data_IF_518379853239
#
_entry.id   IF_518379853239
#
_cell.length_a   1.000
_cell.length_b   1.000
_cell.length_c   1.000
_cell.angle_alpha   90.00
_cell.angle_beta   90.00
_cell.angle_gamma   90.00
#
_symmetry.space_group_name_H-M   'P 1'
#
loop_
_entity.id
_entity.type
_entity.pdbx_description
1 polymer ?
#
# COMPACT_ATOMS: atom_id res chain seq x y z
N UNK A 1 8.37 -12.92 -3.66
CA UNK A 1 7.06 -12.89 -3.06
C UNK A 1 7.20 -11.45 -2.35
N UNK A 2 8.60 -11.11 -1.77
CA UNK A 2 8.88 -9.89 -1.19
C UNK A 2 8.76 -8.47 -1.72
N UNK A 3 9.32 -8.92 -3.12
CA UNK A 3 9.58 -7.46 -3.91
C UNK A 3 7.95 -6.40 -4.25
N UNK A 4 7.08 -7.18 -4.32
CA UNK A 4 5.70 -6.85 -4.99
C UNK A 4 5.17 -6.28 -3.23
N UNK A 5 5.70 -6.90 -2.11
CA UNK A 5 4.92 -6.37 -0.59
C UNK A 5 5.76 -4.95 -0.52
N UNK A 6 7.43 -4.59 -0.70
CA UNK A 6 7.46 -3.48 -0.72
C UNK A 6 7.40 -2.57 -1.17
N UNK A 7 6.88 -2.80 -3.23
CA UNK A 7 6.22 -2.14 -3.92
C UNK A 7 4.94 -1.54 -3.29
N UNK A 8 4.16 -2.25 -2.84
CA UNK A 8 2.84 -1.85 -2.15
C UNK A 8 3.00 -1.24 -1.12
N UNK A 9 3.84 -1.39 0.16
CA UNK A 9 3.88 -0.59 1.17
C UNK A 9 4.60 1.09 0.42
N UNK A 10 5.87 0.76 -0.30
CA UNK A 10 5.97 2.15 -0.70
C UNK A 10 5.15 2.81 -0.95
N UNK A 11 4.49 2.52 -2.08
CA UNK A 11 3.42 3.01 -2.96
C UNK A 11 2.22 3.41 -1.94
N UNK A 12 1.91 3.31 -0.94
CA UNK A 12 0.62 3.59 -0.68
C UNK A 12 1.42 4.42 0.65
N UNK A 13 2.85 4.31 1.02
CA UNK A 13 3.53 5.04 1.69
C UNK A 13 3.66 6.65 1.37
N UNK A 14 4.27 6.42 -0.19
CA UNK A 14 4.31 7.89 -0.51
C UNK A 14 3.08 8.37 -1.35
N UNK A 15 2.17 8.06 -1.14
CA UNK A 15 0.78 8.90 -1.69
C UNK A 15 -0.19 9.43 -0.62
N UNK A 16 -0.02 8.15 1.21
CA UNK A 16 -1.01 7.96 1.95
C UNK A 16 -0.18 8.91 3.15
N UNK A 17 0.95 9.03 3.20
CA UNK A 17 2.17 9.44 4.58
C UNK A 17 1.71 8.64 5.48
N UNK A 18 1.26 7.53 4.99
CA UNK A 18 0.76 6.54 6.42
C UNK A 18 2.62 5.87 7.02
N UNK A 19 2.34 5.59 8.18
CA UNK A 19 3.97 5.25 8.73
C UNK A 19 3.47 3.19 8.51
N UNK A 20 4.86 2.83 8.28
CA UNK A 20 5.00 1.65 7.67
C UNK A 20 4.81 0.58 8.55
N UNK A 21 4.63 0.52 10.00
CA UNK A 21 4.15 -0.52 11.07
C UNK A 21 2.59 -0.31 10.31
N UNK A 22 1.77 0.85 10.39
CA UNK A 22 0.22 0.64 10.13
C UNK A 22 0.06 0.02 9.01
N UNK A 23 0.76 -0.17 7.68
CA UNK A 23 0.66 -0.67 6.29
C UNK A 23 1.53 -2.04 6.95
N UNK A 24 2.30 -2.75 7.37
CA UNK A 24 2.72 -4.06 7.62
C UNK A 24 1.45 -4.92 8.27
N UNK A 25 0.92 -4.02 9.47
CA UNK A 25 -0.83 -4.76 9.72
C UNK A 25 -1.67 -4.82 9.20
N UNK A 26 -1.51 -4.20 7.68
CA UNK A 26 -2.91 -4.49 6.77
C UNK A 26 -2.92 -5.91 6.64
N UNK A 27 -3.75 -6.40 6.49
CA UNK A 27 -4.22 -8.01 5.76
C UNK A 27 -3.91 -7.76 3.93
N UNK A 28 -3.16 -8.97 3.86
CA UNK A 28 -3.05 -8.59 2.51
C UNK A 28 -3.95 -8.43 1.39
N UNK A 29 -5.74 -8.87 1.83
CA UNK A 29 -6.63 -8.44 1.11
C UNK A 29 -7.06 -6.36 1.02
N UNK A 30 -7.10 -5.84 2.29
CA UNK A 30 -7.18 -5.33 2.61
C UNK A 30 -5.58 -3.78 1.87
N UNK A 31 -4.73 -3.97 1.59
CA UNK A 31 -3.69 -3.33 1.17
C UNK A 31 -3.95 -3.56 0.01
N UNK A 32 -4.08 -4.83 -0.93
CA UNK A 32 -3.74 -4.74 -2.45
C UNK A 32 -5.32 -3.76 -2.87
N UNK A 33 -6.63 -3.95 -1.98
CA UNK A 33 -7.94 -2.65 -2.06
C UNK A 33 -7.13 -1.19 -2.56
N UNK A 34 -6.27 -0.56 -1.07
CA UNK A 34 -5.85 0.23 -0.64
C UNK A 34 -5.09 0.89 -2.33
N UNK A 35 -4.13 -0.26 -2.76
CA UNK A 35 -3.28 0.16 -3.38
C UNK A 35 -4.13 0.65 -4.95
N UNK A 36 -4.95 -0.09 -5.24
CA UNK A 36 -6.18 -0.16 -6.61
C UNK A 36 -7.02 1.19 -6.25
N UNK A 37 -7.27 1.81 -5.19
CA UNK A 37 -7.92 3.13 -4.92
C UNK A 37 -7.35 3.99 -5.31
N UNK A 38 -6.50 3.71 -4.28
CA UNK A 38 -5.11 4.91 -4.50
C UNK A 38 -4.55 5.12 -6.22
N UNK A 39 -4.69 4.18 -6.79
CA UNK A 39 -4.19 4.42 -8.47
C UNK A 39 -5.16 4.85 -9.03
N UNK A 40 -6.52 4.80 -8.64
CA UNK A 40 -7.53 5.15 -9.28
C UNK A 40 -8.03 6.84 -9.11
N UNK A 41 -7.23 7.42 -7.76
CA UNK A 41 -7.47 8.70 -7.61
C UNK A 41 -5.74 9.52 -8.26
N UNK A 42 -4.79 9.00 -7.75
CA UNK A 42 -3.88 9.22 -8.73
C UNK A 42 -3.33 9.45 -10.40
N UNK A 43 -4.50 8.82 -10.78
CA UNK A 43 -4.04 9.14 -12.33
C UNK A 43 -5.29 9.73 -12.65
#
# INVERSE_FOLDING_TARGET
>A
MTDRLYEEITYLAYHLHWPLDDLLDLEHHERRRFVAETGRLAG
#
